data_IF_861514152438
#
_entry.id   IF_861514152438
#
_cell.length_a   1.000
_cell.length_b   1.000
_cell.length_c   1.000
_cell.angle_alpha   90.00
_cell.angle_beta   90.00
_cell.angle_gamma   90.00
#
_symmetry.space_group_name_H-M   'P 1'
#
loop_
_entity.id
_entity.type
_entity.pdbx_description
1 polymer ?
#
# COMPACT_ATOMS: atom_id res chain seq x y z
N UNK A 1 24.29 -5.39 -7.50
CA UNK A 1 24.08 -4.05 -7.33
C UNK A 1 24.70 -3.38 -6.37
N UNK A 2 25.43 -2.28 -7.21
CA UNK A 2 26.04 -0.96 -6.48
C UNK A 2 25.23 0.28 -6.68
N UNK A 3 24.87 1.36 -6.00
CA UNK A 3 24.45 2.70 -6.27
C UNK A 3 25.30 3.07 -7.27
N UNK A 4 26.44 3.20 -7.65
CA UNK A 4 26.96 3.82 -8.67
C UNK A 4 26.44 3.15 -9.92
N UNK A 5 26.14 2.00 -10.09
CA UNK A 5 26.01 0.51 -11.36
C UNK A 5 24.03 1.53 -11.47
N UNK A 6 23.75 1.66 -10.45
CA UNK A 6 22.22 1.92 -10.26
C UNK A 6 22.02 3.11 -10.86
N UNK A 7 22.80 4.51 -10.18
CA UNK A 7 22.70 5.73 -10.73
C UNK A 7 22.99 6.20 -12.46
N UNK A 8 24.48 5.32 -13.02
CA UNK A 8 24.74 4.87 -14.49
C UNK A 8 23.90 4.60 -15.24
N UNK A 9 23.07 3.45 -14.72
CA UNK A 9 21.81 3.16 -15.61
C UNK A 9 20.54 3.72 -15.65
N UNK A 10 20.44 4.92 -14.43
CA UNK A 10 19.14 6.04 -14.61
C UNK A 10 20.13 7.40 -15.18
N UNK A 11 21.10 7.20 -15.86
CA UNK A 11 21.37 8.61 -16.39
C UNK A 11 22.01 9.42 -15.51
N UNK A 12 22.28 9.18 -14.21
CA UNK A 12 22.28 10.36 -13.00
C UNK A 12 23.51 9.81 -12.89
N UNK A 13 24.29 10.63 -11.79
CA UNK A 13 25.50 10.39 -10.38
C UNK A 13 24.90 9.93 -9.55
N UNK A 14 26.08 9.00 -8.46
CA UNK A 14 26.00 9.00 -6.98
C UNK A 14 25.32 10.13 -6.44
N UNK A 15 25.81 11.24 -6.48
CA UNK A 15 25.66 12.18 -5.74
C UNK A 15 24.30 12.90 -6.06
N UNK A 16 23.57 12.90 -7.35
CA UNK A 16 22.22 12.31 -7.51
C UNK A 16 20.98 11.71 -7.00
N UNK A 17 21.71 10.53 -7.02
CA UNK A 17 21.04 9.49 -5.95
C UNK A 17 20.93 9.80 -4.86
N UNK A 18 22.02 9.53 -4.05
CA UNK A 18 21.89 10.21 -2.46
C UNK A 18 21.16 11.75 -2.38
N UNK A 19 20.65 12.23 -2.72
CA UNK A 19 19.71 13.08 -2.52
C UNK A 19 18.44 13.07 -2.40
N UNK A 20 17.96 11.30 -2.97
CA UNK A 20 16.42 11.37 -2.63
C UNK A 20 16.64 9.94 -1.88
N UNK A 21 17.87 9.01 -1.73
CA UNK A 21 17.94 7.66 -1.23
C UNK A 21 18.55 7.79 -0.10
N UNK A 22 19.07 7.43 1.08
CA UNK A 22 20.15 7.21 2.12
C UNK A 22 20.80 6.01 1.57
N UNK A 23 19.92 4.71 0.89
CA UNK A 23 20.95 3.85 0.39
C UNK A 23 20.14 3.03 -0.73
N UNK A 24 20.21 1.91 -1.39
CA UNK A 24 20.14 1.22 -2.88
C UNK A 24 18.56 0.71 -2.25
N UNK A 25 18.56 0.14 -1.14
CA UNK A 25 17.33 0.04 -0.75
C UNK A 25 15.81 0.64 -0.62
N UNK A 26 16.41 1.75 0.12
CA UNK A 26 15.18 2.71 0.14
C UNK A 26 14.15 2.97 -1.45
N UNK A 27 15.50 2.98 -2.51
CA UNK A 27 14.99 3.48 -4.01
C UNK A 27 13.78 2.00 -4.08
N UNK A 28 13.74 1.18 -3.90
CA UNK A 28 12.74 0.04 -3.80
C UNK A 28 11.43 0.60 -3.08
N UNK A 29 11.21 1.32 -2.33
CA UNK A 29 10.26 1.80 -1.37
C UNK A 29 9.55 3.42 -2.01
N UNK A 30 10.36 3.85 -2.66
CA UNK A 30 9.91 5.47 -3.20
C UNK A 30 8.00 5.06 -3.48
N UNK A 31 7.23 6.45 -3.71
CA UNK A 31 5.96 6.33 -3.96
C UNK A 31 5.29 6.07 -2.42
N UNK A 32 5.80 5.12 -1.90
CA UNK A 32 5.24 5.12 0.02
C UNK A 32 4.37 6.35 0.31
N UNK A 33 5.19 7.02 0.58
CA UNK A 33 5.02 8.65 1.03
C UNK A 33 3.03 8.76 0.38
N UNK A 34 3.19 9.35 -1.11
CA UNK A 34 2.47 9.73 -2.04
C UNK A 34 1.50 8.82 -1.76
N UNK A 35 1.18 7.49 -2.05
CA UNK A 35 0.04 6.57 -1.64
C UNK A 35 -0.38 6.70 -0.12
N UNK A 36 0.16 6.87 0.98
CA UNK A 36 -0.15 7.52 2.12
C UNK A 36 -0.76 8.57 2.05
N UNK A 37 -0.03 9.74 1.69
CA UNK A 37 -1.43 10.98 1.52
C UNK A 37 -2.58 11.03 0.90
N UNK A 38 -2.10 10.04 0.16
CA UNK A 38 -3.60 10.06 -1.18
C UNK A 38 -4.79 9.49 -0.51
N UNK A 39 -4.36 8.47 0.35
CA UNK A 39 -5.67 7.60 1.07
C UNK A 39 -5.90 8.21 2.05
N UNK A 40 -4.65 9.18 3.19
CA UNK A 40 -5.48 9.64 4.42
C UNK A 40 -6.27 11.14 3.61
N UNK A 41 -5.74 11.55 2.70
CA UNK A 41 -6.75 12.52 2.22
C UNK A 41 -8.07 11.73 1.81
N UNK A 42 -8.16 10.97 0.93
CA UNK A 42 -9.44 10.14 0.63
C UNK A 42 -10.48 9.65 1.71
N UNK A 43 -9.82 9.20 2.88
CA UNK A 43 -10.16 8.99 4.26
C UNK A 43 -10.95 10.61 4.75
N UNK A 44 -10.50 11.38 4.57
CA UNK A 44 -11.16 12.66 5.31
C UNK A 44 -12.35 13.15 4.08
N UNK A 45 -12.46 12.60 2.83
CA UNK A 45 -13.75 13.40 2.06
C UNK A 45 -14.73 11.84 1.75
N UNK A 46 -14.57 11.12 2.71
CA UNK A 46 -15.66 10.28 3.00
C UNK A 46 -16.58 10.72 3.91
N UNK A 47 -17.96 10.62 3.34
CA UNK A 47 -19.29 10.68 3.74
C UNK A 47 -19.35 10.52 5.50
N UNK A 48 -19.65 11.50 6.49
CA UNK A 48 -19.90 11.06 7.84
C UNK A 48 -20.81 9.54 8.07
N UNK A 49 -20.50 9.23 8.81
CA UNK A 49 -21.29 7.79 9.37
C UNK A 49 -21.54 6.85 8.58
N UNK A 50 -20.38 6.73 7.43
CA UNK A 50 -19.68 5.04 6.67
C UNK A 50 -18.97 4.40 7.91
N UNK A 51 -19.05 3.28 7.44
CA UNK A 51 -18.50 2.69 8.70
C UNK A 51 -17.35 2.44 8.16
N UNK A 52 -16.10 1.92 9.44
CA UNK A 52 -15.16 2.66 9.25
C UNK A 52 -13.77 1.20 8.57
N UNK A 53 -14.58 0.55 8.05
CA UNK A 53 -14.14 -0.76 6.93
C UNK A 53 -14.73 -0.08 5.54
N UNK A 54 -15.76 0.22 5.18
CA UNK A 54 -16.41 0.86 3.96
C UNK A 54 -15.19 2.09 3.33
N UNK A 55 -15.27 2.79 4.37
CA UNK A 55 -14.14 3.82 4.69
C UNK A 55 -13.17 3.57 4.00
N UNK A 56 -12.24 2.93 4.77
CA UNK A 56 -10.75 2.68 4.05
C UNK A 56 -11.24 2.09 2.63
N UNK A 57 -11.95 0.80 2.46
CA UNK A 57 -11.97 0.28 1.08
C UNK A 57 -12.23 1.38 -0.21
N UNK A 58 -13.39 2.05 0.16
CA UNK A 58 -13.54 3.80 -0.58
C UNK A 58 -12.31 4.17 -0.95
N UNK A 59 -11.49 4.79 0.48
CA UNK A 59 -10.22 5.60 0.08
C UNK A 59 -9.27 4.39 -0.83
N UNK A 60 -9.10 3.05 -0.48
CA UNK A 60 -8.40 2.38 -1.12
C UNK A 60 -8.64 1.93 -2.50
N UNK A 61 -9.91 2.35 -3.40
CA UNK A 61 -10.18 2.32 -4.85
C UNK A 61 -9.25 3.60 -5.44
N UNK A 62 -8.85 4.41 -4.63
CA UNK A 62 -8.37 5.31 -5.32
C UNK A 62 -6.67 5.26 -5.39
N UNK A 63 -6.29 4.26 -5.12
CA UNK A 63 -4.88 3.52 -4.83
C UNK A 63 -4.54 3.44 -6.32
N UNK A 64 -5.07 3.21 -7.02
CA UNK A 64 -4.59 3.09 -8.38
C UNK A 64 -3.94 4.56 -9.25
N UNK A 65 -4.31 5.50 -8.80
CA UNK A 65 -3.81 6.58 -9.38
C UNK A 65 -2.20 6.75 -9.07
N UNK A 66 -1.81 6.53 -8.38
CA UNK A 66 -0.32 6.24 -7.86
C UNK A 66 0.57 5.46 -7.88
N UNK A 67 -0.15 3.94 -8.56
CA UNK A 67 0.56 2.57 -8.81
C UNK A 67 1.42 3.01 -9.82
N UNK A 68 2.58 2.38 -9.23
CA UNK A 68 3.99 2.24 -10.46
C UNK A 68 3.15 0.81 -11.23
N UNK A 69 3.89 0.86 -12.43
CA UNK A 69 3.56 -0.21 -13.67
C UNK A 69 3.72 -1.70 -12.85
N UNK A 70 2.11 -2.49 -13.36
CA UNK A 70 2.43 -4.09 -12.89
C UNK A 70 3.68 -4.88 -13.00
N UNK A 71 4.32 -4.50 -14.17
CA UNK A 71 5.73 -5.58 -13.99
C UNK A 71 6.72 -4.66 -13.12
N UNK A 72 6.66 -3.75 -12.53
CA UNK A 72 7.79 -3.14 -11.78
C UNK A 72 7.34 -3.37 -10.46
N UNK A 73 5.94 -3.61 -9.90
CA UNK A 73 5.86 -3.90 -8.72
C UNK A 73 5.65 -5.20 -8.57
N UNK A 74 5.36 -6.14 -9.41
CA UNK A 74 5.67 -7.89 -9.75
C UNK A 74 7.33 -8.07 -9.68
N UNK A 75 8.52 -7.27 -10.10
CA UNK A 75 9.38 -7.05 -9.90
C UNK A 75 10.02 -7.10 -8.50
N UNK A 76 9.72 -5.66 -8.27
CA UNK A 76 9.70 -5.14 -6.78
C UNK A 76 9.40 -6.22 -5.73
N UNK A 77 8.34 -6.98 -5.72
CA UNK A 77 7.63 -8.16 -4.79
C UNK A 77 8.93 -9.21 -4.97
N UNK A 78 9.17 -9.63 -5.86
CA UNK A 78 10.16 -10.72 -6.11
C UNK A 78 11.72 -10.66 -5.25
N UNK A 79 12.09 -9.11 -5.32
CA UNK A 79 13.11 -8.60 -4.81
C UNK A 79 13.08 -8.63 -3.48
N UNK A 80 12.12 -8.15 -2.53
CA UNK A 80 12.08 -7.89 -1.39
C UNK A 80 11.61 -9.36 -1.04
N UNK A 81 10.97 -10.02 -1.52
CA UNK A 81 10.84 -11.42 -1.18
C UNK A 81 12.24 -12.67 -1.10
N UNK A 82 12.83 -12.26 -1.83
CA UNK A 82 14.27 -13.17 -1.69
C UNK A 82 15.27 -12.28 -0.84
N UNK A 83 14.89 -11.16 0.14
CA UNK A 83 15.73 -10.61 0.85
C UNK A 83 15.40 -10.02 2.35
N UNK A 84 15.98 -11.08 3.58
CA UNK A 84 15.52 -10.65 4.90
C UNK A 84 15.40 -9.19 5.46
N UNK A 85 16.02 -8.25 5.25
CA UNK A 85 16.13 -6.96 5.26
C UNK A 85 14.86 -5.99 4.67
N UNK A 86 15.28 -6.18 3.24
CA UNK A 86 13.82 -5.89 2.75
C UNK A 86 12.33 -6.36 2.81
N UNK A 87 12.36 -7.73 3.79
CA UNK A 87 11.26 -7.86 4.30
C UNK A 87 11.16 -6.80 5.35
N UNK A 88 11.90 -6.94 6.23
CA UNK A 88 11.67 -6.66 7.24
C UNK A 88 11.38 -4.92 6.63
N UNK A 89 12.01 -4.24 5.78
CA UNK A 89 11.65 -2.85 5.88
C UNK A 89 10.14 -2.14 4.99
N UNK A 90 9.61 -3.88 4.41
CA UNK A 90 8.18 -4.09 4.15
C UNK A 90 7.24 -4.21 5.64
N UNK A 91 7.52 -4.77 5.98
CA UNK A 91 6.77 -4.72 7.39
C UNK A 91 6.35 -3.78 7.77
N UNK A 92 8.19 -2.79 7.81
CA UNK A 92 7.70 -1.35 8.67
C UNK A 92 6.59 -0.59 7.81
N UNK A 93 7.11 -0.55 6.85
CA UNK A 93 6.06 0.29 5.74
C UNK A 93 4.95 0.06 5.92
N UNK A 94 4.44 -1.30 6.00
CA UNK A 94 3.02 -1.61 5.70
C UNK A 94 2.31 -1.24 7.08
N UNK A 95 3.41 -1.22 8.53
CA UNK A 95 2.74 -0.73 10.11
C UNK A 95 2.65 0.58 9.65
N UNK A 96 3.49 1.54 9.66
CA UNK A 96 3.41 2.84 9.15
C UNK A 96 1.94 3.36 8.36
N UNK A 97 1.69 2.97 7.97
CA UNK A 97 0.56 3.15 6.89
C UNK A 97 -0.62 2.65 7.47
N UNK A 98 -0.87 1.45 8.02
CA UNK A 98 -1.57 1.31 8.70
C UNK A 98 -1.80 1.97 10.32
N UNK A 99 -1.10 2.70 10.60
CA UNK A 99 -0.88 3.69 11.90
C UNK A 99 -2.00 5.01 11.04
N UNK A 100 -1.43 5.44 10.33
CA UNK A 100 -2.01 6.80 9.55
C UNK A 100 -3.34 6.54 9.26
N UNK A 101 -3.56 5.14 8.25
CA UNK A 101 -5.09 5.31 8.37
C UNK A 101 -5.95 4.88 9.35
N UNK A 102 -5.37 3.93 10.32
CA UNK A 102 -6.13 4.15 11.91
C UNK A 102 -6.09 5.37 12.33
N UNK A 103 -5.45 6.19 12.35
CA UNK A 103 -5.38 8.06 13.31
C UNK A 103 -6.40 8.57 12.51
N UNK A 104 -6.40 8.40 10.92
CA UNK A 104 -7.22 9.11 9.85
C UNK A 104 -8.53 8.74 10.49
N UNK A 105 -9.11 7.36 10.71
CA UNK A 105 -10.38 6.95 11.29
C UNK A 105 -10.67 7.46 12.50
N UNK A 106 -9.07 7.20 13.87
CA UNK A 106 -10.03 8.10 14.92
C UNK A 106 -10.18 9.81 14.81
N UNK A 107 -9.53 10.14 13.90
CA UNK A 107 -10.11 11.87 13.72
C UNK A 107 -11.25 11.86 13.07
N UNK A 108 -12.13 11.11 12.16
CA UNK A 108 -13.03 11.11 11.79
C UNK A 108 -14.33 10.39 12.91
N UNK A 109 -13.74 10.13 14.27
CA UNK A 109 -14.44 10.17 15.61
C UNK A 109 -15.10 8.80 15.76
N UNK A 110 -14.49 7.65 14.85
CA UNK A 110 -14.62 5.84 14.89
C UNK A 110 -13.81 5.90 16.11
N UNK A 111 -14.65 4.49 16.92
CA UNK A 111 -14.13 4.26 18.31
C UNK A 111 -12.06 3.78 17.88
N UNK A 112 -11.41 3.71 18.82
CA UNK A 112 -10.07 3.30 18.52
C UNK A 112 -10.52 1.35 18.19
N UNK A 113 -10.88 0.67 19.08
CA UNK A 113 -11.11 -0.46 18.93
C UNK A 113 -11.24 -1.34 17.40
N UNK A 114 -12.37 -0.11 16.90
CA UNK A 114 -12.99 -0.42 15.33
C UNK A 114 -11.93 0.55 14.50
N UNK A 115 -11.58 1.30 14.83
CA UNK A 115 -10.83 1.60 13.95
C UNK A 115 -9.39 0.74 13.41
N UNK A 116 -8.97 -0.04 14.70
CA UNK A 116 -8.00 -0.99 14.74
C UNK A 116 -8.43 -2.30 13.98
N UNK A 117 -9.38 -2.55 13.84
CA UNK A 117 -10.18 -4.20 13.11
C UNK A 117 -10.12 -3.35 11.98
N UNK A 118 -11.25 -2.49 11.67
CA UNK A 118 -11.69 -2.19 10.30
C UNK A 118 -9.94 -1.89 9.87
N UNK A 119 -8.80 -0.79 9.70
CA UNK A 119 -7.48 -1.16 9.48
C UNK A 119 -6.90 -2.66 9.08
N UNK A 120 -6.83 -3.07 10.17
CA UNK A 120 -6.18 -4.71 10.10
C UNK A 120 -6.95 -6.00 8.93
N UNK A 121 -8.27 -5.30 8.55
CA UNK A 121 -9.14 -5.87 7.82
C UNK A 121 -9.07 -5.63 6.39
N UNK A 122 -8.89 -4.32 6.12
CA UNK A 122 -8.64 -3.72 5.18
C UNK A 122 -7.19 -3.86 4.40
N UNK A 123 -6.24 -3.74 5.50
CA UNK A 123 -5.03 -3.78 5.05
C UNK A 123 -4.82 -5.60 3.91
N UNK A 124 -5.59 -6.67 5.24
CA UNK A 124 -5.79 -7.70 4.63
C UNK A 124 -6.59 -8.13 3.25
N UNK A 125 -7.59 -7.30 2.87
CA UNK A 125 -8.42 -7.05 1.47
C UNK A 125 -7.53 -6.65 0.57
N UNK A 126 -6.82 -5.61 0.77
CA UNK A 126 -5.81 -5.13 -0.42
C UNK A 126 -4.59 -5.55 -0.56
N UNK A 127 -4.47 -6.33 0.32
CA UNK A 127 -3.10 -7.26 -0.24
C UNK A 127 -3.72 -8.61 -0.80
N UNK A 128 -3.89 -8.99 -0.59
CA UNK A 128 -4.72 -10.37 -1.70
C UNK A 128 -5.41 -9.63 -2.74
N UNK A 129 -5.93 -8.48 -3.02
CA UNK A 129 -6.37 -7.47 -4.17
C UNK A 129 -4.97 -7.61 -5.01
N UNK A 130 -4.03 -7.45 -4.28
CA UNK A 130 -3.17 -6.33 -5.25
C UNK A 130 -2.32 -7.79 -5.54
N UNK A 131 -2.10 -8.74 -4.80
CA UNK A 131 -1.21 -9.85 -5.42
C UNK A 131 -2.14 -10.44 -6.53
N UNK A 132 -3.45 -10.41 -5.98
CA UNK A 132 -3.85 -11.16 -7.53
C UNK A 132 -4.29 -10.14 -8.41
N UNK A 133 -4.37 -8.57 -8.85
CA UNK A 133 -3.95 -7.51 -9.65
C UNK A 133 -2.82 -7.36 -10.52
N UNK A 134 -1.59 -7.88 -9.32
CA UNK A 134 -0.31 -8.06 -9.83
C UNK A 134 0.13 -9.25 -10.79
N UNK A 135 -0.88 -10.41 -10.65
CA UNK A 135 -0.66 -11.88 -11.07
C UNK A 135 -1.72 -12.24 -12.44
N UNK A 136 -2.67 -11.38 -12.94
CA UNK A 136 -3.96 -10.84 -13.91
C UNK A 136 -3.72 -9.36 -14.46
N UNK A 137 -3.01 -9.27 -15.65
CA UNK A 137 -2.81 -8.39 -16.56
C UNK A 137 -4.45 -7.48 -16.87
N UNK A 138 -5.29 -8.67 -17.29
CA UNK A 138 -6.98 -8.20 -17.11
C UNK A 138 -7.79 -7.61 -16.12
N UNK A 139 -7.20 -7.78 -15.35
CA UNK A 139 -8.51 -7.46 -14.10
C UNK A 139 -8.38 -6.16 -13.44
N UNK A 140 -8.93 -5.76 -13.33
CA UNK A 140 -9.60 -4.38 -12.68
C UNK A 140 -8.71 -4.41 -11.27
N UNK A 141 -8.25 -3.42 -10.69
CA UNK A 141 -8.01 -3.62 -8.80
C UNK A 141 -9.46 -3.78 -8.52
N UNK A 142 -10.22 -2.45 -8.58
CA UNK A 142 -11.92 -2.13 -7.73
C UNK A 142 -12.87 -3.56 -7.93
N UNK A 143 -12.28 -4.47 -9.24
CA UNK A 143 -13.12 -5.61 -9.15
C UNK A 143 -12.20 -6.75 -8.29
N UNK A 144 -11.32 -6.85 -8.27
CA UNK A 144 -10.44 -7.89 -7.13
C UNK A 144 -10.53 -6.69 -5.49
N UNK A 145 -10.26 -5.88 -5.55
CA UNK A 145 -10.83 -5.42 -4.00
C UNK A 145 -12.25 -5.87 -3.95
N UNK A 146 -13.07 -5.41 -4.35
CA UNK A 146 -14.51 -6.11 -4.08
C UNK A 146 -14.70 -7.27 -3.71
N UNK A 147 -13.69 -7.95 -4.68
CA UNK A 147 -14.27 -9.72 -4.46
C UNK A 147 -13.35 -10.47 -3.40
N UNK A 148 -12.22 -9.49 -3.16
CA UNK A 148 -11.57 -9.99 -1.77
C UNK A 148 -12.45 -9.78 -0.25
N UNK A 149 -12.47 -8.34 -0.56
CA UNK A 149 -13.88 -7.94 0.60
C UNK A 149 -14.83 -9.15 0.79
N UNK A 150 -16.04 -8.88 0.03
CA UNK A 150 -16.59 -10.65 -0.15
C UNK A 150 -16.12 -11.73 0.42
N UNK A 151 -14.52 -12.02 -0.27
CA UNK A 151 -14.49 -13.01 0.58
C UNK A 151 -14.35 -13.13 2.09
N UNK A 152 -13.70 -12.57 2.24
CA UNK A 152 -13.57 -11.85 3.82
C UNK A 152 -14.76 -11.86 5.01
N UNK A 153 -16.03 -11.45 4.22
CA UNK A 153 -17.49 -11.10 4.91
C UNK A 153 -17.95 -12.49 5.23
N UNK A 154 -18.00 -13.10 3.77
CA UNK A 154 -18.06 -15.03 3.80
C UNK A 154 -17.79 -15.65 4.76
N UNK A 155 -16.42 -15.49 4.67
CA UNK A 155 -15.23 -16.10 6.47
C UNK A 155 -15.97 -15.67 7.77
N UNK A 156 -16.46 -14.21 7.42
CA UNK A 156 -16.98 -13.70 8.96
C UNK A 156 -18.08 -14.40 9.80
N UNK A 157 -18.82 -14.83 8.41
CA UNK A 157 -20.32 -15.20 8.79
C UNK A 157 -20.59 -16.60 8.50
N UNK A 158 -19.45 -17.08 8.02
CA UNK A 158 -19.96 -18.78 7.93
C UNK A 158 -19.91 -19.19 9.44
#
# INVERSE_FOLDING_TARGET
>A
TTVAQIARRAGLTERSFYRWYTDKREALFGGGRELEELLVAAVAEIPEGTAPLDTLLRAFSKAPEVFRPREFLRARAAVIAASPPLRERELIKTASMSAALKKALEDRGHPPAAARLATDAAMAIVRVAGERWAADESAAYETLLRDAEKELRAIVHA
#
